data_IF_658353468610
#
_entry.id   IF_658353468610
#
_cell.length_a   1.000
_cell.length_b   1.000
_cell.length_c   1.000
_cell.angle_alpha   90.00
_cell.angle_beta   90.00
_cell.angle_gamma   90.00
#
_symmetry.space_group_name_H-M   'P 1'
#
loop_
_entity.id
_entity.type
_entity.pdbx_description
1 polymer ?
#
# COMPACT_ATOMS: atom_id res chain seq x y z
N UNK A 1 14.31 -12.85 -5.78
CA UNK A 1 14.04 -12.11 -7.34
C UNK A 1 13.19 -13.09 -7.77
N UNK A 2 12.00 -12.44 -8.14
CA UNK A 2 10.55 -12.73 -8.84
C UNK A 2 11.14 -13.54 -10.29
N UNK A 3 11.46 -14.77 -10.65
CA UNK A 3 11.49 -15.36 -12.06
C UNK A 3 10.80 -14.94 -12.88
N UNK A 4 11.03 -14.86 -14.50
CA UNK A 4 9.67 -14.66 -15.14
C UNK A 4 9.30 -16.26 -15.44
N UNK A 5 9.55 -17.31 -14.94
CA UNK A 5 8.79 -18.52 -15.00
C UNK A 5 7.63 -18.78 -13.58
N UNK A 6 8.07 -18.26 -12.66
CA UNK A 6 7.61 -18.17 -11.29
C UNK A 6 6.87 -17.04 -11.58
N UNK A 7 6.55 -15.86 -12.35
CA UNK A 7 5.91 -15.09 -12.66
C UNK A 7 4.50 -15.71 -13.31
N UNK A 8 5.07 -16.37 -14.32
CA UNK A 8 4.35 -16.78 -15.19
C UNK A 8 3.49 -17.69 -15.07
N UNK A 9 3.90 -18.57 -13.50
CA UNK A 9 2.94 -19.82 -13.02
C UNK A 9 2.19 -19.17 -12.01
N UNK A 10 2.48 -18.19 -11.48
CA UNK A 10 1.30 -17.15 -10.04
C UNK A 10 -0.01 -16.62 -11.36
N UNK A 11 0.65 -15.66 -12.68
CA UNK A 11 -0.28 -15.43 -13.45
C UNK A 11 -1.46 -16.46 -13.77
N UNK A 12 -0.60 -17.76 -14.51
CA UNK A 12 -1.70 -19.07 -14.31
C UNK A 12 -2.89 -19.37 -13.63
N UNK A 13 -2.36 -18.79 -12.47
CA UNK A 13 -2.75 -19.39 -11.41
C UNK A 13 -3.65 -18.44 -10.52
N UNK A 14 -4.11 -16.99 -11.82
CA UNK A 14 -4.93 -16.44 -12.06
C UNK A 14 -4.60 -15.31 -10.36
N UNK A 15 -3.25 -15.03 -10.44
CA UNK A 15 -3.12 -13.83 -9.50
C UNK A 15 -3.16 -12.84 -10.63
N UNK A 16 -3.83 -11.92 -10.52
CA UNK A 16 -3.33 -9.99 -11.20
C UNK A 16 -2.73 -9.01 -10.80
N UNK A 17 -1.85 -9.40 -9.82
CA UNK A 17 -0.71 -8.82 -8.69
C UNK A 17 0.45 -8.64 -8.41
N UNK A 18 0.88 -9.34 -8.83
CA UNK A 18 2.38 -10.44 -8.43
C UNK A 18 3.55 -9.31 -8.70
N UNK A 19 4.13 -9.34 -7.22
CA UNK A 19 5.67 -8.73 -6.57
C UNK A 19 6.39 -8.92 -7.84
N UNK A 20 7.01 -8.45 -8.44
CA UNK A 20 8.69 -8.36 -8.73
C UNK A 20 9.62 -7.34 -8.09
N UNK A 21 10.37 -8.57 -7.35
CA UNK A 21 11.60 -8.07 -6.36
C UNK A 21 12.73 -7.90 -6.70
N UNK A 22 13.82 -7.14 -6.49
CA UNK A 22 15.26 -7.67 -6.44
C UNK A 22 15.76 -6.99 -4.92
N UNK A 23 16.64 -8.03 -4.12
CA UNK A 23 17.20 -7.16 -3.40
C UNK A 23 18.59 -6.77 -4.03
N UNK A 24 19.15 -5.47 -3.05
CA UNK A 24 20.02 -5.00 -2.88
C UNK A 24 21.09 -4.93 -1.60
N UNK A 25 22.28 -5.32 -1.24
CA UNK A 25 23.01 -4.87 -0.14
C UNK A 25 22.85 -2.99 0.04
N UNK A 26 22.66 -3.48 0.90
CA UNK A 26 22.40 -1.53 1.11
C UNK A 26 23.26 -1.05 2.81
N UNK A 27 24.18 -1.83 3.18
CA UNK A 27 24.80 -1.27 4.72
C UNK A 27 25.27 -0.10 4.89
N UNK A 28 25.37 0.71 4.01
CA UNK A 28 25.61 2.10 4.06
C UNK A 28 24.28 3.04 4.37
N UNK A 29 23.12 2.49 4.13
CA UNK A 29 22.22 3.17 4.01
C UNK A 29 21.44 3.13 5.06
N UNK A 30 20.47 4.03 5.55
CA UNK A 30 19.46 4.19 6.52
C UNK A 30 18.19 4.22 5.96
N UNK A 31 17.27 4.16 6.30
CA UNK A 31 15.77 4.15 5.80
C UNK A 31 15.12 5.51 5.10
N UNK A 32 16.05 6.34 6.65
CA UNK A 32 15.32 7.59 6.60
C UNK A 32 16.64 7.95 5.00
N UNK A 33 17.82 8.18 4.83
CA UNK A 33 18.36 8.79 3.82
C UNK A 33 18.26 7.56 2.52
N UNK A 34 17.33 6.90 2.72
CA UNK A 34 16.85 6.47 1.25
C UNK A 34 15.58 7.17 1.11
N UNK A 35 14.87 7.46 1.38
CA UNK A 35 13.62 8.00 1.99
C UNK A 35 13.83 9.34 0.91
N UNK A 36 14.73 10.27 1.84
CA UNK A 36 15.61 11.43 1.77
C UNK A 36 15.49 11.78 -0.08
N UNK A 37 15.83 10.70 -0.68
CA UNK A 37 16.08 10.52 -2.09
C UNK A 37 14.97 10.96 -3.32
N UNK A 38 13.61 10.46 -2.50
CA UNK A 38 12.26 10.84 -3.11
C UNK A 38 11.98 12.13 -2.79
N UNK A 39 12.43 13.21 -1.97
CA UNK A 39 11.56 14.41 -1.74
C UNK A 39 10.85 15.28 -2.86
N UNK A 40 11.12 14.67 -3.61
CA UNK A 40 10.47 15.20 -5.12
C UNK A 40 9.18 14.53 -5.38
N UNK A 41 8.80 13.35 -4.88
CA UNK A 41 7.41 12.66 -4.83
C UNK A 41 6.48 13.32 -4.02
N UNK A 42 5.26 13.45 -4.65
CA UNK A 42 4.79 14.45 -4.17
C UNK A 42 3.53 13.12 -2.91
N UNK A 43 3.63 11.83 -3.72
CA UNK A 43 2.95 10.65 -2.50
C UNK A 43 4.05 9.90 -2.10
N UNK A 44 4.64 10.02 -0.59
CA UNK A 44 5.94 9.37 -0.25
C UNK A 44 5.64 9.02 1.18
N UNK A 45 5.58 7.71 1.67
CA UNK A 45 5.88 7.26 2.89
C UNK A 45 6.94 6.39 3.15
N UNK A 46 7.04 6.95 4.43
CA UNK A 46 8.08 6.22 5.09
C UNK A 46 7.14 5.08 6.53
N UNK A 47 6.92 4.08 7.20
CA UNK A 47 6.98 3.44 8.17
C UNK A 47 7.85 2.63 8.35
N UNK A 48 8.26 3.26 9.76
CA UNK A 48 9.34 2.44 10.86
C UNK A 48 8.67 2.34 12.12
N UNK A 49 8.55 0.97 12.84
CA UNK A 49 8.73 0.42 13.79
C UNK A 49 9.48 0.38 14.85
N UNK A 50 9.39 0.71 15.77
CA UNK A 50 10.27 1.10 17.19
C UNK A 50 9.63 0.10 18.37
N UNK A 51 9.84 -0.67 18.82
CA UNK A 51 9.17 -1.44 19.70
C UNK A 51 10.16 -1.17 20.89
N UNK A 52 9.37 -0.78 22.09
CA UNK A 52 10.06 -0.32 23.16
C UNK A 52 11.46 0.01 23.99
N UNK A 53 11.53 1.44 23.19
CA UNK A 53 12.70 2.53 22.79
C UNK A 53 13.71 2.11 22.44
N UNK A 54 14.16 0.67 22.56
CA UNK A 54 15.52 0.02 22.33
C UNK A 54 15.80 -0.92 21.28
N UNK A 55 14.69 -1.58 20.57
CA UNK A 55 14.18 -2.75 19.50
C UNK A 55 13.97 -2.00 18.17
N UNK A 56 14.85 -1.56 17.26
CA UNK A 56 14.34 -1.63 16.00
C UNK A 56 13.68 -2.76 15.26
N UNK A 57 12.35 -2.38 14.55
CA UNK A 57 11.62 -3.62 13.75
C UNK A 57 12.54 -3.64 13.14
N UNK A 58 12.53 -5.33 11.92
CA UNK A 58 13.19 -5.94 11.86
C UNK A 58 13.49 -4.49 9.89
N UNK A 59 12.16 -4.08 9.78
CA UNK A 59 11.88 -3.77 8.57
C UNK A 59 11.69 -2.43 8.34
N UNK A 60 12.14 -1.54 7.46
CA UNK A 60 11.23 0.08 7.48
C UNK A 60 10.78 -0.30 6.10
N UNK A 61 9.54 0.60 5.61
CA UNK A 61 8.41 0.26 4.64
C UNK A 61 8.62 1.52 3.82
N UNK A 62 9.52 1.70 2.82
CA UNK A 62 9.27 3.12 1.77
C UNK A 62 8.24 2.99 0.50
N UNK A 63 6.93 3.61 0.33
CA UNK A 63 6.27 3.59 -0.71
C UNK A 63 6.19 4.83 -1.54
N UNK A 64 5.95 4.85 -2.78
CA UNK A 64 6.22 5.89 -3.49
C UNK A 64 4.70 5.68 -4.44
N UNK A 65 3.66 6.52 -4.09
CA UNK A 65 2.36 6.67 -4.62
C UNK A 65 1.79 6.94 -6.10
N UNK A 66 1.95 5.99 -6.92
CA UNK A 66 1.87 6.50 -8.20
C UNK A 66 0.01 5.78 -9.01
N UNK A 67 -0.60 5.21 -8.50
CA UNK A 67 -1.68 4.61 -8.85
C UNK A 67 -3.08 5.64 -8.68
N UNK A 68 -4.04 4.71 -7.61
CA UNK A 68 -5.10 5.51 -7.10
C UNK A 68 -5.38 6.27 -5.89
N UNK A 69 -5.57 7.51 -5.48
CA UNK A 69 -5.62 8.19 -4.64
C UNK A 69 -7.47 8.09 -4.24
N UNK A 70 -7.77 7.70 -3.10
CA UNK A 70 -9.41 7.90 -2.96
C UNK A 70 -9.45 8.43 -0.97
N UNK A 71 -10.48 9.44 -1.06
CA UNK A 71 -10.82 10.32 0.11
C UNK A 71 -12.10 10.26 0.33
N UNK A 72 -12.43 9.79 1.67
CA UNK A 72 -14.30 10.04 1.76
C UNK A 72 -13.77 11.21 3.10
N UNK A 73 -15.26 12.09 3.12
CA UNK A 73 -15.21 13.40 3.51
C UNK A 73 -16.47 14.01 3.24
N UNK A 74 -17.17 14.32 4.26
CA UNK A 74 -18.39 14.75 5.09
C UNK A 74 -19.35 13.70 3.62
N UNK A 75 -19.77 12.40 3.54
CA UNK A 75 -20.09 11.80 2.67
C UNK A 75 -19.93 11.77 1.31
N UNK A 76 -18.90 12.20 0.53
CA UNK A 76 -18.04 12.49 -0.91
C UNK A 76 -16.78 11.63 -0.82
N UNK A 77 -16.96 10.74 -1.36
CA UNK A 77 -16.47 10.04 -2.18
C UNK A 77 -15.30 10.89 -3.19
N UNK A 78 -13.60 11.16 -3.02
CA UNK A 78 -12.77 11.83 -4.15
C UNK A 78 -11.82 10.67 -4.68
N UNK A 79 -11.83 10.01 -5.96
CA UNK A 79 -10.84 9.26 -6.22
C UNK A 79 -10.01 10.24 -7.89
N UNK A 80 -8.66 10.42 -7.12
CA UNK A 80 -7.72 10.27 -8.18
C UNK A 80 -6.97 9.52 -8.69
N UNK A 81 -7.35 9.66 -9.93
CA UNK A 81 -6.84 8.03 -10.93
C UNK A 81 -5.27 8.61 -11.42
N UNK A 82 -4.94 7.19 -11.94
CA UNK A 82 -3.54 7.80 -12.10
C UNK A 82 -3.09 8.58 -13.60
N UNK A 83 -4.09 8.89 -14.10
CA UNK A 83 -4.07 10.13 -15.06
C UNK A 83 -3.82 11.22 -14.66
N UNK A 84 -4.28 11.63 -13.13
CA UNK A 84 -4.77 12.68 -12.57
C UNK A 84 -6.22 13.07 -12.45
N UNK A 85 -6.72 12.53 -13.20
CA UNK A 85 -8.38 12.81 -13.19
C UNK A 85 -9.09 12.62 -11.91
N UNK A 86 -10.12 13.60 -11.71
CA UNK A 86 -10.72 13.51 -10.44
C UNK A 86 -11.94 13.12 -10.43
N UNK A 87 -12.36 12.23 -9.70
CA UNK A 87 -14.25 11.64 -10.19
C UNK A 87 -14.91 11.54 -8.74
N UNK A 88 -15.59 12.07 -8.56
CA UNK A 88 -16.55 12.28 -6.92
C UNK A 88 -17.58 11.98 -7.05
N UNK A 89 -18.12 11.04 -5.86
CA UNK A 89 -19.72 10.35 -5.74
C UNK A 89 -20.11 10.48 -4.32
N UNK A 90 -21.19 10.30 -4.55
CA UNK A 90 -21.68 9.57 -2.72
C UNK A 90 -21.42 8.85 -2.06
N UNK A 91 -20.59 8.98 -0.81
CA UNK A 91 -19.76 7.89 -0.11
C UNK A 91 -20.94 7.85 1.46
N UNK A 92 -21.50 6.64 0.80
CA UNK A 92 -22.72 5.94 2.56
C UNK A 92 -21.79 5.27 3.20
N UNK A 93 -20.94 4.34 3.11
CA UNK A 93 -20.07 3.37 3.77
C UNK A 93 -18.39 3.52 2.42
N UNK A 94 -17.04 4.30 3.50
CA UNK A 94 -15.83 4.00 2.85
C UNK A 94 -15.56 3.00 2.92
N UNK A 95 -15.58 2.08 3.97
CA UNK A 95 -15.83 0.82 4.66
C UNK A 95 -16.07 0.01 3.62
N UNK A 96 -16.72 -0.31 2.65
CA UNK A 96 -17.84 -1.36 1.95
C UNK A 96 -16.86 -0.60 0.49
N UNK A 97 -16.21 0.63 0.22
CA UNK A 97 -15.49 1.30 -1.04
C UNK A 97 -14.52 0.32 -0.75
N UNK A 98 -13.69 0.52 -0.15
CA UNK A 98 -12.14 -0.31 0.43
C UNK A 98 -12.19 -1.41 -0.18
N UNK A 99 -13.61 -2.19 0.45
CA UNK A 99 -13.66 -3.61 0.24
C UNK A 99 -13.76 -3.96 -0.91
N UNK A 100 -14.65 -3.67 -1.60
CA UNK A 100 -14.88 -3.47 -3.06
C UNK A 100 -13.64 -3.08 -4.06
N UNK A 101 -12.89 -2.42 -3.30
CA UNK A 101 -11.53 -1.65 -4.17
C UNK A 101 -10.62 -2.67 -4.02
N UNK A 102 -10.49 -3.48 -3.31
CA UNK A 102 -9.37 -4.46 -2.52
C UNK A 102 -9.61 -6.00 -3.18
N UNK A 103 -11.02 -6.01 -3.54
CA UNK A 103 -11.34 -7.53 -4.39
C UNK A 103 -10.98 -7.57 -5.34
N UNK A 104 -10.78 -6.21 -6.15
CA UNK A 104 -9.72 -6.24 -7.55
C UNK A 104 -8.49 -6.64 -7.54
N UNK A 105 -7.96 -7.09 -6.06
CA UNK A 105 -6.73 -7.80 -6.27
C UNK A 105 -6.51 -8.63 -6.09
N UNK A 106 -5.91 -10.04 -6.89
CA UNK A 106 -5.66 -11.24 -6.08
C UNK A 106 -3.94 -11.37 -6.24
N UNK A 107 -3.73 -11.08 -4.98
CA UNK A 107 -2.17 -10.88 -4.40
C UNK A 107 -1.60 -12.42 -3.70
N UNK A 108 -0.84 -12.67 -4.79
CA UNK A 108 0.52 -14.39 -4.12
C UNK A 108 0.40 -13.86 -2.54
N UNK A 109 0.09 -15.10 -2.08
CA UNK A 109 0.13 -15.66 -0.26
C UNK A 109 1.39 -15.10 -0.10
N UNK A 110 2.22 -14.73 1.05
CA UNK A 110 3.24 -15.05 1.96
C UNK A 110 3.89 -16.31 1.72
N UNK A 111 2.93 -17.86 1.66
CA UNK A 111 3.22 -18.53 1.56
C UNK A 111 3.89 -18.89 0.47
N UNK A 112 3.24 -18.45 -0.68
CA UNK A 112 4.01 -18.67 -2.09
C UNK A 112 5.24 -17.78 -2.38
N UNK A 113 5.60 -16.74 -1.38
CA UNK A 113 6.72 -15.89 -1.67
C UNK A 113 7.56 -15.24 -0.25
N UNK A 114 7.82 -17.09 0.47
CA UNK A 114 8.74 -16.36 1.23
C UNK A 114 9.51 -15.66 1.92
N UNK A 115 10.41 -15.38 0.32
CA UNK A 115 11.06 -14.40 0.59
C UNK A 115 10.96 -13.01 0.91
N UNK A 116 9.84 -12.34 0.93
CA UNK A 116 9.24 -11.12 0.93
C UNK A 116 9.03 -10.97 2.28
N UNK A 117 9.03 -9.48 2.85
CA UNK A 117 8.26 -8.75 4.26
C UNK A 117 6.36 -9.26 3.94
N UNK A 118 6.00 -8.97 5.17
CA UNK A 118 4.74 -9.30 5.12
C UNK A 118 3.80 -8.61 4.87
N UNK A 119 4.24 -7.15 4.01
CA UNK A 119 3.44 -6.55 3.06
C UNK A 119 4.40 -5.92 2.21
N UNK A 120 4.37 -6.21 1.07
CA UNK A 120 4.53 -5.80 -0.70
C UNK A 120 3.85 -4.76 -1.29
N UNK A 121 3.08 -4.51 -0.75
CA UNK A 121 2.15 -3.34 -1.25
C UNK A 121 0.56 -3.22 -0.81
N UNK A 122 -0.27 -2.55 -1.18
CA UNK A 122 -1.39 -2.33 -0.75
C UNK A 122 -2.07 -1.05 -0.56
N UNK A 123 -2.88 -0.54 -0.23
CA UNK A 123 -3.61 0.38 0.38
C UNK A 123 -3.17 0.94 1.62
N UNK A 124 -2.34 2.02 1.65
CA UNK A 124 -1.71 2.89 2.53
C UNK A 124 -2.30 4.06 2.74
N UNK A 125 -2.86 4.69 4.13
CA UNK A 125 -3.11 6.14 4.44
C UNK A 125 -3.67 5.92 5.52
N UNK A 126 -4.92 6.98 6.06
CA UNK A 126 -5.08 7.08 7.59
C UNK A 126 -6.89 7.06 7.70
N UNK A 127 -7.19 6.45 8.61
CA UNK A 127 -8.75 7.11 8.96
C UNK A 127 -8.62 7.71 10.26
N UNK A 128 -9.48 9.14 9.77
CA UNK A 128 -10.00 10.21 10.87
C UNK A 128 -10.39 9.92 11.53
N UNK A 129 -10.49 10.59 13.05
CA UNK A 129 -11.32 10.02 14.42
C UNK A 129 -13.20 9.92 13.89
N UNK A 130 -13.27 10.95 13.11
CA UNK A 130 -14.32 11.54 12.65
C UNK A 130 -15.04 10.28 11.67
N UNK A 131 -14.03 8.80 11.60
CA UNK A 131 -14.17 7.74 10.50
C UNK A 131 -14.97 7.02 10.79
N UNK A 132 -15.51 6.69 12.61
CA UNK A 132 -16.38 6.24 13.42
C UNK A 132 -17.74 6.56 13.26
N UNK A 133 -18.21 7.59 12.94
CA UNK A 133 -19.60 8.40 12.21
C UNK A 133 -19.72 7.49 11.06
N UNK A 134 -19.43 6.36 10.39
CA UNK A 134 -19.50 5.72 9.00
C UNK A 134 -19.78 4.52 9.54
N UNK A 135 -19.59 4.06 11.22
CA UNK A 135 -19.92 2.65 11.92
C UNK A 135 -20.99 2.95 12.56
N UNK A 136 -20.82 4.09 13.16
CA UNK A 136 -21.79 4.37 14.59
C UNK A 136 -22.92 4.67 14.37
N UNK A 137 -24.34 3.98 15.21
CA UNK A 137 -25.49 5.65 14.76
C UNK A 137 -25.66 6.46 15.58
N UNK A 138 -26.28 7.14 14.49
CA UNK A 138 -26.55 8.81 14.82
C UNK A 138 -27.58 8.99 16.44
#
# INVERSE_FOLDING_TARGET
MTTLAQFEQLKAAGYNTIPVYRQRLADTETPLSVFARFKDQTQAYLFESVEGGENWARYSMIGLGETTVFSCNAGVLSIQHADGSVTQQNCLDPFQYIREFQKQFKVPTAKLLPDLPSFTGGLVGYLGYDAVRYIEPR
#
